data_IF_938867625267
#
_entry.id   IF_938867625267
#
_cell.length_a   1.000
_cell.length_b   1.000
_cell.length_c   1.000
_cell.angle_alpha   90.00
_cell.angle_beta   90.00
_cell.angle_gamma   90.00
#
_symmetry.space_group_name_H-M   'P 1'
#
loop_
_entity.id
_entity.type
_entity.pdbx_description
1 polymer ?
#
# COMPACT_ATOMS: atom_id res chain seq x y z
N UNK A 1 14.61 -3.84 -11.21
CA UNK A 1 14.52 -4.13 -10.17
C UNK A 1 16.05 -3.52 -9.61
N UNK A 2 16.50 -2.51 -8.49
CA UNK A 2 18.05 -2.99 -8.46
C UNK A 2 18.45 -3.23 -7.46
N UNK A 3 17.56 -3.31 -6.55
CA UNK A 3 17.97 -3.88 -4.66
C UNK A 3 16.33 -4.20 -4.10
N UNK A 4 16.75 -5.75 -3.80
CA UNK A 4 15.56 -6.68 -2.93
C UNK A 4 15.09 -6.28 -1.60
N UNK A 5 14.29 -6.52 -0.96
CA UNK A 5 13.61 -6.45 0.47
C UNK A 5 14.77 -7.82 0.82
N UNK A 6 15.51 -6.76 1.94
CA UNK A 6 16.37 -7.69 2.66
C UNK A 6 16.92 -7.09 4.26
N UNK A 7 15.97 -8.00 5.24
CA UNK A 7 16.26 -7.90 6.82
C UNK A 7 17.75 -8.39 7.44
N UNK A 8 18.53 -8.88 6.38
CA UNK A 8 19.68 -9.28 6.88
C UNK A 8 20.83 -8.55 6.22
N UNK A 9 20.79 -7.56 5.14
CA UNK A 9 21.58 -7.36 4.24
C UNK A 9 22.81 -6.57 4.78
N UNK A 10 24.19 -6.46 5.10
CA UNK A 10 25.04 -6.56 5.58
C UNK A 10 26.08 -5.06 5.27
N UNK A 11 25.87 -3.97 5.45
CA UNK A 11 26.69 -3.08 5.48
C UNK A 11 28.53 -3.52 4.92
N UNK A 12 28.86 -3.36 3.64
CA UNK A 12 30.20 -3.64 3.39
C UNK A 12 31.41 -3.38 4.05
N UNK A 13 31.22 -2.20 4.56
CA UNK A 13 32.48 -1.32 5.05
C UNK A 13 32.21 -1.40 6.28
N UNK A 14 31.00 -1.79 7.24
CA UNK A 14 30.97 -1.36 8.42
C UNK A 14 31.09 -3.19 9.17
N UNK A 15 30.55 -4.04 8.42
CA UNK A 15 30.23 -5.65 8.61
C UNK A 15 28.85 -4.83 9.53
N UNK A 16 27.86 -4.16 9.84
CA UNK A 16 26.77 -4.07 10.67
C UNK A 16 25.39 -4.72 9.85
N UNK A 17 24.65 -5.32 10.28
CA UNK A 17 23.27 -5.60 9.36
C UNK A 17 22.58 -4.03 9.35
N UNK A 18 22.43 -3.56 8.14
CA UNK A 18 21.27 -2.58 7.75
C UNK A 18 20.57 -3.16 7.12
N UNK A 19 19.31 -2.91 7.25
CA UNK A 19 18.20 -3.89 6.71
C UNK A 19 17.63 -2.77 5.50
N UNK A 20 17.54 -4.00 4.80
CA UNK A 20 17.08 -2.50 3.40
C UNK A 20 15.44 -3.63 3.57
N UNK A 21 14.57 -2.30 3.91
CA UNK A 21 13.04 -2.42 4.40
C UNK A 21 12.05 -1.96 3.10
N UNK A 22 12.06 -1.85 1.68
CA UNK A 22 12.22 -2.01 0.66
C UNK A 22 12.02 -2.56 -0.46
N UNK A 23 11.87 -2.34 -1.67
CA UNK A 23 12.28 -2.71 -3.11
C UNK A 23 12.68 -1.96 -3.67
N UNK A 24 14.23 -1.14 -4.69
CA UNK A 24 14.31 -0.42 -4.89
C UNK A 24 14.25 -0.64 -6.96
N UNK A 25 14.00 0.28 -7.40
CA UNK A 25 13.52 0.17 -8.62
C UNK A 25 14.56 1.57 -9.31
N UNK A 26 15.65 1.53 -9.74
CA UNK A 26 16.66 2.15 -10.60
C UNK A 26 15.61 3.03 -11.89
N UNK A 27 15.48 4.34 -11.64
CA UNK A 27 14.17 5.02 -12.98
C UNK A 27 14.98 6.31 -12.90
N UNK A 28 14.96 6.80 -13.92
CA UNK A 28 15.47 8.35 -14.54
C UNK A 28 14.36 9.23 -13.33
N UNK A 29 15.30 10.39 -12.45
CA UNK A 29 14.18 11.48 -12.00
C UNK A 29 12.81 12.11 -12.96
N UNK A 30 11.77 12.19 -12.29
CA UNK A 30 10.96 12.63 -12.74
C UNK A 30 9.98 11.36 -13.61
N UNK A 31 10.13 10.05 -13.27
CA UNK A 31 9.35 9.14 -13.82
C UNK A 31 8.08 9.10 -12.86
N UNK A 32 6.60 8.72 -13.52
CA UNK A 32 5.51 8.69 -12.72
C UNK A 32 5.26 7.30 -12.33
N UNK A 33 5.16 7.61 -10.99
CA UNK A 33 4.82 6.41 -9.77
C UNK A 33 3.20 6.72 -9.82
N UNK A 34 2.86 5.12 -9.59
CA UNK A 34 1.14 5.25 -9.81
C UNK A 34 0.85 4.27 -7.91
N UNK A 35 -0.26 4.47 -7.86
CA UNK A 35 -0.92 3.85 -6.49
C UNK A 35 -1.19 2.02 -7.08
N UNK A 36 -1.03 1.19 -6.19
CA UNK A 36 -1.18 -0.17 -6.44
C UNK A 36 -2.06 -0.49 -6.67
N UNK A 37 -3.28 0.57 -5.74
CA UNK A 37 -4.43 0.07 -4.79
C UNK A 37 -4.96 1.34 -4.43
N UNK A 38 -6.28 1.47 -4.68
CA UNK A 38 -7.48 2.55 -4.10
C UNK A 38 -6.68 2.57 -2.31
N UNK A 39 -7.02 4.17 -2.04
CA UNK A 39 -6.48 4.26 -0.48
C UNK A 39 -6.65 5.56 -0.66
N UNK A 40 -5.91 6.38 0.99
CA UNK A 40 -6.10 7.32 1.41
C UNK A 40 -4.60 8.27 1.41
N UNK A 41 -4.20 9.08 1.03
CA UNK A 41 -3.13 9.91 1.62
C UNK A 41 -2.89 9.82 3.09
N UNK A 42 -2.07 9.28 3.78
CA UNK A 42 -1.88 9.39 5.24
C UNK A 42 -0.59 10.48 5.31
N UNK A 43 0.42 10.72 4.55
CA UNK A 43 1.56 11.04 4.98
C UNK A 43 2.23 11.78 4.06
N UNK A 44 2.33 13.24 3.30
CA UNK A 44 3.28 13.58 2.84
C UNK A 44 4.54 14.31 3.52
N UNK A 45 5.84 14.00 3.32
CA UNK A 45 6.85 14.77 4.19
C UNK A 45 8.57 14.84 3.47
N UNK A 46 9.04 15.61 4.26
CA UNK A 46 10.46 15.52 3.80
C UNK A 46 11.22 15.10 4.79
N UNK A 47 12.54 14.25 4.73
CA UNK A 47 13.43 13.66 5.56
C UNK A 47 14.24 13.56 5.36
N UNK A 48 15.36 13.76 6.13
CA UNK A 48 17.64 13.94 5.60
C UNK A 48 17.58 12.72 4.79
N UNK A 49 17.26 11.50 5.47
CA UNK A 49 17.59 10.50 4.90
C UNK A 49 16.62 10.03 3.56
N UNK A 50 15.55 9.59 3.53
CA UNK A 50 14.59 9.14 2.84
C UNK A 50 14.33 10.03 1.99
N UNK A 51 14.49 11.55 1.76
CA UNK A 51 14.64 12.61 1.01
C UNK A 51 13.12 12.77 1.17
N UNK A 52 12.11 13.51 0.10
CA UNK A 52 10.61 13.49 -0.32
C UNK A 52 10.03 12.37 -0.20
N UNK A 53 9.23 12.26 0.45
CA UNK A 53 8.66 10.61 0.29
C UNK A 53 6.67 10.59 0.97
N UNK A 54 6.29 9.89 0.80
CA UNK A 54 4.81 10.09 0.44
C UNK A 54 4.25 8.35 1.16
N UNK A 55 3.33 8.41 2.03
CA UNK A 55 2.50 7.35 2.12
C UNK A 55 1.03 7.30 2.37
N UNK A 56 0.80 6.06 1.66
CA UNK A 56 -0.43 6.03 1.46
C UNK A 56 -1.22 4.55 2.36
N UNK A 57 -2.02 4.63 2.62
CA UNK A 57 -3.18 3.88 3.48
C UNK A 57 -4.65 2.60 2.45
N UNK A 58 -3.89 2.09 2.04
CA UNK A 58 -4.67 1.35 0.94
C UNK A 58 -6.06 0.91 2.17
N UNK A 59 -7.31 0.46 1.32
CA UNK A 59 -8.70 0.09 1.91
C UNK A 59 -8.81 -1.34 2.58
N UNK A 60 -7.79 -1.96 1.38
CA UNK A 60 -7.48 -3.47 2.25
C UNK A 60 -6.41 -3.78 3.34
N UNK A 61 -6.54 -2.49 4.35
CA UNK A 61 -5.66 -2.51 5.06
C UNK A 61 -4.02 -2.94 5.43
N UNK A 62 -3.19 -2.25 3.66
CA UNK A 62 -1.97 -2.55 3.30
C UNK A 62 -1.38 -0.73 3.34
N UNK A 63 -0.50 -0.73 3.99
CA UNK A 63 0.12 0.84 4.06
C UNK A 63 1.47 1.00 2.39
N UNK A 64 1.69 1.65 2.20
CA UNK A 64 2.93 1.81 1.20
C UNK A 64 3.64 3.42 1.00
N UNK A 65 5.13 2.96 0.99
CA UNK A 65 5.69 4.29 1.07
C UNK A 65 6.59 4.27 -0.06
N UNK A 66 6.35 5.22 -0.51
CA UNK A 66 7.63 5.96 -1.73
C UNK A 66 8.50 7.04 -1.63
N UNK A 67 9.66 6.57 -1.45
CA UNK A 67 10.84 7.45 -1.32
C UNK A 67 11.59 8.29 -2.25
N UNK A 68 12.78 8.75 -2.04
CA UNK A 68 13.84 9.40 -2.50
C UNK A 68 13.00 10.26 -3.98
N UNK A 69 11.84 10.35 -3.90
CA UNK A 69 10.92 11.33 -4.84
C UNK A 69 11.57 12.78 -5.02
N UNK A 70 11.17 13.09 -6.74
CA UNK A 70 11.20 14.78 -7.16
C UNK A 70 10.07 15.59 -6.79
N UNK A 71 8.60 15.01 -6.45
CA UNK A 71 7.76 15.70 -6.45
C UNK A 71 6.77 14.44 -6.12
N UNK A 72 5.77 14.45 -4.68
CA UNK A 72 4.39 14.34 -4.54
C UNK A 72 3.40 15.04 -5.82
N UNK A 73 2.85 14.12 -5.78
CA UNK A 73 1.36 14.99 -7.15
C UNK A 73 0.37 15.09 -6.29
N UNK A 74 0.39 14.40 -5.00
CA UNK A 74 -0.73 14.66 -4.19
C UNK A 74 -0.56 15.62 -2.76
N UNK A 75 -1.77 15.39 -1.76
CA UNK A 75 -1.42 16.32 -0.47
C UNK A 75 -2.00 14.85 0.37
N UNK A 76 -1.82 15.41 1.84
CA UNK A 76 -2.39 14.42 3.02
C UNK A 76 -3.87 14.70 2.95
N UNK A 77 -4.62 13.63 2.70
CA UNK A 77 -6.08 13.71 2.95
C UNK A 77 -6.49 13.07 1.61
N UNK A 78 -6.01 13.12 0.84
CA UNK A 78 -6.87 13.29 -0.57
C UNK A 78 -6.71 11.55 -1.08
N UNK A 79 -7.77 11.53 -1.81
CA UNK A 79 -8.23 9.93 -1.99
C UNK A 79 -7.51 9.43 -2.87
N UNK A 80 -6.92 8.52 -3.18
CA UNK A 80 -6.04 8.02 -4.79
C UNK A 80 -6.32 6.60 -5.26
N UNK A 81 -7.17 6.58 -6.44
CA UNK A 81 -7.24 5.20 -7.16
C UNK A 81 -6.13 4.35 -7.68
N UNK A 82 -6.24 2.86 -7.28
CA UNK A 82 -5.41 2.15 -8.51
C UNK A 82 -4.90 2.79 -9.48
N UNK A 83 -3.85 2.89 -10.28
CA UNK A 83 -3.25 3.60 -11.38
C UNK A 83 -3.05 5.28 -11.46
N UNK A 84 -3.59 5.93 -10.49
CA UNK A 84 -3.64 7.45 -10.32
C UNK A 84 -1.98 7.61 -10.29
N UNK A 85 -1.60 8.55 -10.86
CA UNK A 85 -0.52 9.11 -10.96
C UNK A 85 -0.33 10.09 -9.47
N UNK A 86 0.30 9.37 -8.68
CA UNK A 86 0.63 9.25 -7.17
C UNK A 86 2.32 10.89 -6.71
N UNK A 87 3.26 10.30 -7.32
CA UNK A 87 4.22 10.49 -7.84
C UNK A 87 4.92 10.50 -8.57
N UNK A 88 6.25 11.47 -8.45
CA UNK A 88 7.51 11.57 -9.45
C UNK A 88 8.70 11.07 -8.95
N UNK A 89 9.28 9.75 -9.33
CA UNK A 89 10.63 9.70 -8.84
C UNK A 89 11.50 10.82 -8.59
N UNK A 90 12.38 10.48 -7.98
CA UNK A 90 13.62 11.30 -7.68
C UNK A 90 15.19 10.81 -7.46
N UNK A 91 15.99 11.81 -6.41
CA UNK A 91 17.06 11.32 -6.28
C UNK A 91 17.17 12.07 -4.54
N UNK A 92 15.94 12.38 -4.25
CA UNK A 92 16.16 13.19 -2.95
C UNK A 92 16.91 12.56 -1.59
N UNK A 93 17.68 13.22 -0.27
CA UNK A 93 17.64 12.56 0.37
C UNK A 93 18.85 11.76 0.86
N UNK A 94 19.00 10.18 1.39
CA UNK A 94 20.39 9.86 1.06
C UNK A 94 20.26 8.87 0.17
N UNK A 95 21.06 8.90 -1.47
CA UNK A 95 20.62 7.91 -2.37
C UNK A 95 21.47 8.00 -2.98
N UNK A 96 22.36 6.42 -3.77
CA UNK A 96 23.11 7.02 -4.19
C UNK A 96 22.78 7.22 -5.99
N UNK A 97 22.00 6.83 -6.52
CA UNK A 97 21.50 7.44 -7.15
C UNK A 97 19.81 7.42 -7.88
N UNK A 98 19.39 7.84 -8.92
CA UNK A 98 17.95 8.20 -9.30
C UNK A 98 17.19 6.39 -9.10
N UNK A 99 16.15 6.67 -8.16
CA UNK A 99 15.25 5.43 -8.10
C UNK A 99 14.34 5.36 -7.45
N UNK A 100 13.23 4.49 -6.90
CA UNK A 100 12.06 4.75 -6.36
C UNK A 100 12.62 3.61 -5.13
N UNK A 101 12.64 3.86 -3.96
CA UNK A 101 12.81 3.10 -2.57
C UNK A 101 11.01 2.94 -2.45
N UNK A 102 10.51 1.76 -2.45
CA UNK A 102 8.95 1.37 -2.31
C UNK A 102 9.24 0.13 -1.37
N UNK A 103 8.11 0.81 0.13
CA UNK A 103 7.67 -0.78 0.56
C UNK A 103 6.22 -0.97 0.53
N UNK A 104 6.10 -1.80 1.32
CA UNK A 104 5.04 -2.74 1.69
C UNK A 104 4.78 -3.01 2.76
N UNK A 105 3.50 -2.33 3.79
CA UNK A 105 3.56 -2.49 5.26
C UNK A 105 2.19 -3.13 5.72
N UNK A 106 2.55 -4.15 6.31
CA UNK A 106 1.65 -4.80 6.77
C UNK A 106 1.51 -5.04 8.18
N UNK A 107 0.31 -4.80 9.07
CA UNK A 107 0.42 -4.76 10.61
C UNK A 107 1.55 -3.87 11.01
N UNK A 108 1.69 -2.70 10.42
CA UNK A 108 3.06 -1.95 11.31
C UNK A 108 4.42 -2.66 11.03
N UNK A 109 4.52 -3.51 9.78
CA UNK A 109 5.50 -4.22 9.89
C UNK A 109 5.93 -4.16 8.02
N UNK A 110 7.39 -3.60 7.59
CA UNK A 110 7.48 -3.93 6.46
C UNK A 110 7.86 -5.17 6.24
N UNK A 111 7.29 -5.34 4.75
CA UNK A 111 7.16 -7.15 4.33
C UNK A 111 8.18 -6.92 3.01
N UNK A 112 8.34 -8.49 2.39
CA UNK A 112 8.94 -7.93 0.62
C UNK A 112 7.43 -7.81 0.11
N UNK A 113 8.12 -6.85 -0.78
CA UNK A 113 6.71 -6.52 -1.97
C UNK A 113 6.73 -7.48 -2.80
N UNK A 114 7.58 -8.10 -3.63
CA UNK A 114 7.81 -8.88 -4.42
C UNK A 114 7.18 -10.35 -3.80
N UNK A 115 6.69 -10.52 -2.95
CA UNK A 115 6.14 -12.03 -2.40
C UNK A 115 4.77 -11.77 -1.30
N UNK A 116 4.77 -10.58 -0.86
CA UNK A 116 3.37 -10.57 -0.06
C UNK A 116 2.60 -10.81 -0.99
N UNK A 117 1.06 -11.45 -0.05
CA UNK A 117 0.31 -11.98 -0.65
C UNK A 117 -0.56 -10.77 -0.54
N UNK A 118 -1.34 -10.48 -1.89
CA UNK A 118 -1.79 -9.54 -1.98
C UNK A 118 -3.53 -10.09 -2.38
N UNK A 119 -4.88 -9.15 -1.77
CA UNK A 119 -5.91 -10.21 -2.19
C UNK A 119 -5.97 -9.74 -3.48
N UNK A 120 -6.13 -10.81 -4.16
CA UNK A 120 -6.54 -10.79 -5.78
C UNK A 120 -7.94 -9.69 -5.91
N UNK A 121 -7.86 -9.59 -6.75
CA UNK A 121 -9.13 -8.61 -7.17
C UNK A 121 -9.96 -10.17 -8.23
N UNK A 122 -10.52 -11.24 -7.80
CA UNK A 122 -11.18 -11.61 -8.50
C UNK A 122 -12.58 -11.36 -8.17
N UNK A 123 -12.90 -10.88 -9.38
CA UNK A 123 -14.21 -10.43 -9.43
C UNK A 123 -15.32 -11.78 -8.62
N UNK A 124 -16.28 -11.60 -8.62
CA UNK A 124 -17.25 -12.86 -8.07
C UNK A 124 -17.99 -12.57 -9.26
N UNK A 125 -18.32 -14.20 -9.85
CA UNK A 125 -19.12 -14.31 -10.93
C UNK A 125 -20.07 -15.35 -10.35
N UNK A 126 -21.24 -15.38 -11.47
CA UNK A 126 -22.18 -16.60 -10.82
C UNK A 126 -22.93 -16.56 -9.84
N UNK A 127 -22.90 -17.46 -9.04
CA UNK A 127 -23.71 -17.51 -8.04
C UNK A 127 -22.88 -16.98 -6.73
N UNK A 128 -21.67 -17.13 -6.70
CA UNK A 128 -21.25 -16.30 -6.09
C UNK A 128 -21.55 -15.30 -5.85
N UNK A 129 -21.57 -13.99 -7.00
CA UNK A 129 -22.29 -12.74 -6.96
C UNK A 129 -23.52 -12.64 -6.33
N UNK A 130 -24.28 -13.66 -7.05
CA UNK A 130 -25.82 -13.55 -6.49
C UNK A 130 -25.55 -13.77 -5.17
N UNK A 131 -25.18 -14.88 -4.38
CA UNK A 131 -25.11 -15.36 -2.58
C UNK A 131 -24.54 -13.74 -2.36
N UNK A 132 -23.27 -13.58 -2.63
CA UNK A 132 -23.05 -12.17 -1.95
C UNK A 132 -24.26 -10.37 -2.12
N UNK A 133 -24.57 -10.24 -3.18
CA UNK A 133 -25.65 -9.46 -3.59
C UNK A 133 -26.63 -9.66 -2.43
N UNK A 134 -27.39 -10.77 -2.32
CA UNK A 134 -28.50 -11.08 -1.35
C UNK A 134 -27.76 -11.25 -0.19
N UNK A 135 -26.57 -11.26 0.41
CA UNK A 135 -25.96 -11.29 1.98
C UNK A 135 -25.80 -9.89 2.27
N UNK A 136 -25.52 -9.38 1.45
CA UNK A 136 -25.08 -7.56 1.47
C UNK A 136 -26.61 -6.49 1.09
N UNK A 137 -27.68 -7.07 0.42
CA UNK A 137 -28.78 -6.35 0.35
C UNK A 137 -29.52 -5.58 1.82
N UNK A 138 -29.10 -6.32 2.59
CA UNK A 138 -30.00 -5.28 4.34
C UNK A 138 -28.82 -4.80 4.70
N UNK A 139 -27.40 -5.33 4.71
CA UNK A 139 -26.46 -4.20 5.21
C UNK A 139 -26.68 -2.60 4.49
N UNK A 140 -26.87 -2.71 3.10
CA UNK A 140 -26.51 -1.19 1.90
C UNK A 140 -27.97 -0.75 2.49
N UNK A 141 -29.22 -1.69 2.33
CA UNK A 141 -30.29 -1.32 2.51
C UNK A 141 -30.29 -0.04 4.38
N UNK A 142 -29.40 -1.10 5.08
CA UNK A 142 -29.57 0.18 6.19
C UNK A 142 -28.36 1.26 6.50
N UNK A 143 -27.46 1.10 5.43
CA UNK A 143 -26.74 2.26 4.94
C UNK A 143 -27.23 3.14 4.08
N UNK A 144 -27.97 2.93 3.55
CA UNK A 144 -29.35 3.92 2.47
C UNK A 144 -30.22 4.63 3.08
N UNK A 145 -30.67 3.73 4.45
CA UNK A 145 -31.63 4.52 5.19
C UNK A 145 -31.16 5.44 6.24
N UNK A 146 -29.95 5.98 6.53
CA UNK A 146 -28.82 6.29 7.54
C UNK A 146 -29.19 6.20 8.76
N UNK A 147 -29.64 5.26 9.34
CA UNK A 147 -29.96 4.25 10.52
C UNK A 147 -28.67 3.87 10.86
N UNK A 148 -27.96 4.86 11.67
CA UNK A 148 -26.78 4.34 12.36
C UNK A 148 -27.09 3.63 13.91
N UNK A 149 -27.40 2.30 14.31
CA UNK A 149 -27.93 1.35 14.69
C UNK A 149 -27.06 0.66 14.54
N UNK A 150 -25.96 -0.02 16.08
CA UNK A 150 -25.30 -1.08 16.22
C UNK A 150 -25.58 -2.48 15.55
N UNK A 151 -25.17 -2.92 14.40
CA UNK A 151 -25.52 -4.02 13.72
C UNK A 151 -24.34 -5.13 14.57
N UNK A 152 -24.74 -5.86 15.28
CA UNK A 152 -23.87 -6.91 15.90
C UNK A 152 -23.90 -8.51 14.79
N UNK A 153 -23.13 -8.73 14.15
CA UNK A 153 -23.02 -10.06 13.79
C UNK A 153 -22.83 -11.03 13.95
N UNK A 154 -23.63 -11.95 14.15
CA UNK A 154 -23.31 -13.52 14.45
C UNK A 154 -23.57 -13.88 13.88
N UNK A 155 -22.10 -15.06 13.73
CA UNK A 155 -21.75 -15.84 13.12
C UNK A 155 -22.15 -17.34 13.29
N UNK A 156 -23.19 -17.83 12.89
CA UNK A 156 -23.41 -19.12 12.86
C UNK A 156 -22.66 -20.08 12.45
N UNK A 157 -21.98 -21.19 12.96
CA UNK A 157 -21.24 -22.06 12.55
C UNK A 157 -21.74 -22.58 12.55
N UNK A 158 -22.35 -23.61 11.51
CA UNK A 158 -22.90 -24.79 11.12
C UNK A 158 -22.17 -25.49 10.14
N UNK A 159 -20.85 -26.38 10.35
CA UNK A 159 -20.72 -27.47 9.83
C UNK A 159 -20.14 -28.62 10.90
N UNK A 160 -21.07 -29.54 10.96
CA UNK A 160 -20.75 -30.55 11.53
C UNK A 160 -21.94 -31.90 11.35
N UNK A 161 -21.65 -32.52 9.85
CA UNK A 161 -21.58 -33.78 9.93
C UNK A 161 -21.12 -34.49 8.37
#
# INVERSE_FOLDING_TARGET
MSSGFNPRRTHPVTGRVSPHRGTDWAMPVGTPIQAPADGRVEKVGNHPVAGRYLVVRHDNGYRTRYLHLSRPLVSRGDRVTMGERIALSGNTGRSTGPHLHYEVIVNNSAVDAMKVELPESQSLEGERLMAFQQEAEPLLAVLRSGETGTVVAQASDSDAD
#
